data_IF_826684518508
#
_entry.id   IF_826684518508
#
_cell.length_a   1.000
_cell.length_b   1.000
_cell.length_c   1.000
_cell.angle_alpha   90.00
_cell.angle_beta   90.00
_cell.angle_gamma   90.00
#
_symmetry.space_group_name_H-M   'P 1'
#
loop_
_entity.id
_entity.type
_entity.pdbx_description
1 polymer ?
#
# COMPACT_ATOMS: atom_id res chain seq x y z
N UNK A 1 -5.74 14.64 -6.14
CA UNK A 1 -4.88 15.94 -6.94
C UNK A 1 -5.79 17.08 -5.86
N UNK A 2 -4.52 18.02 -5.80
CA UNK A 2 -4.61 19.50 -5.04
C UNK A 2 -4.11 20.15 -5.80
N UNK A 3 -4.35 21.00 -6.19
CA UNK A 3 -3.52 22.66 -6.96
C UNK A 3 -2.15 22.04 -7.92
N UNK A 4 -2.24 20.81 -8.36
CA UNK A 4 -1.15 20.06 -9.46
C UNK A 4 -0.26 19.49 -8.60
N UNK A 5 -0.75 18.72 -7.30
CA UNK A 5 0.03 18.21 -6.62
C UNK A 5 -0.81 16.84 -7.10
N UNK A 6 -0.14 15.56 -6.81
CA UNK A 6 -0.30 14.39 -7.18
C UNK A 6 -0.16 13.25 -6.44
N UNK A 7 -1.23 12.31 -6.07
CA UNK A 7 -0.53 11.23 -5.02
C UNK A 7 -1.80 9.96 -5.38
N UNK A 8 -1.37 8.84 -5.50
CA UNK A 8 -1.79 7.43 -5.23
C UNK A 8 -2.01 6.90 -4.02
N UNK A 9 -3.41 6.31 -3.86
CA UNK A 9 -3.32 5.40 -2.37
C UNK A 9 -3.83 4.19 -2.95
N UNK A 10 -2.76 2.77 -2.95
CA UNK A 10 -3.39 2.20 -3.80
C UNK A 10 -2.95 2.02 -4.86
N UNK A 11 -2.31 0.89 -5.79
CA UNK A 11 -2.01 1.06 -7.12
C UNK A 11 -2.78 -0.34 -8.03
N UNK A 12 -3.52 -0.73 -7.30
CA UNK A 12 -4.16 -1.74 -7.84
C UNK A 12 -3.59 -3.06 -8.36
N UNK A 13 -3.87 -4.11 -8.83
CA UNK A 13 -3.61 -5.43 -9.05
C UNK A 13 -2.41 -5.22 -10.69
N UNK A 14 -2.10 -5.98 -10.38
CA UNK A 14 -1.02 -5.84 -11.18
C UNK A 14 -1.20 -7.29 -12.02
N UNK A 15 -0.46 -7.49 -13.37
CA UNK A 15 -0.35 -8.85 -14.51
C UNK A 15 0.64 -10.11 -14.38
N UNK A 16 1.65 -9.60 -13.71
CA UNK A 16 2.90 -10.64 -13.43
C UNK A 16 2.71 -11.18 -11.85
N UNK A 17 2.55 -12.74 -12.05
CA UNK A 17 3.35 -13.09 -10.23
C UNK A 17 3.88 -14.32 -10.25
N UNK A 18 4.12 -14.77 -9.35
CA UNK A 18 5.49 -15.86 -9.42
C UNK A 18 5.12 -16.94 -10.13
N UNK A 19 5.73 -17.27 -10.88
CA UNK A 19 5.71 -18.95 -11.79
C UNK A 19 5.77 -20.30 -11.18
N UNK A 20 6.49 -19.97 -9.65
CA UNK A 20 6.62 -20.78 -8.83
C UNK A 20 8.56 -21.06 -9.04
N UNK A 21 8.79 -20.64 -9.69
CA UNK A 21 10.43 -21.07 -10.27
C UNK A 21 11.32 -20.94 -9.05
N UNK A 22 11.04 -19.92 -8.05
CA UNK A 22 11.82 -19.46 -6.86
C UNK A 22 11.19 -19.80 -6.07
N UNK A 23 11.78 -20.71 -5.27
CA UNK A 23 11.20 -21.35 -3.56
C UNK A 23 10.54 -20.15 -2.88
N UNK A 24 11.22 -18.93 -2.69
CA UNK A 24 10.75 -17.65 -1.91
C UNK A 24 9.58 -17.18 -2.50
N UNK A 25 9.16 -17.28 -3.69
CA UNK A 25 7.75 -17.52 -3.93
C UNK A 25 7.38 -18.53 -4.75
N UNK A 26 6.39 -19.05 -3.94
CA UNK A 26 6.14 -20.33 -4.41
C UNK A 26 4.67 -19.72 -4.88
N UNK A 27 4.02 -20.55 -5.99
CA UNK A 27 2.89 -20.86 -6.63
C UNK A 27 1.66 -21.32 -5.59
N UNK A 28 1.03 -20.44 -4.66
CA UNK A 28 0.27 -20.83 -4.20
C UNK A 28 -1.32 -21.11 -4.49
N UNK A 29 -2.12 -21.50 -4.01
CA UNK A 29 -3.51 -22.01 -4.73
C UNK A 29 -4.13 -20.62 -4.14
N UNK A 30 -4.69 -20.01 -4.96
CA UNK A 30 -5.47 -18.63 -4.95
C UNK A 30 -5.21 -17.96 -5.62
N UNK A 31 -3.75 -17.72 -5.99
CA UNK A 31 -3.24 -16.62 -6.76
C UNK A 31 -3.97 -17.16 -8.93
N UNK A 32 -5.10 -16.29 -8.98
CA UNK A 32 -5.56 -16.33 -10.51
C UNK A 32 -4.61 -15.81 -11.48
N UNK A 33 -4.36 -16.74 -12.17
CA UNK A 33 -3.50 -16.38 -13.80
C UNK A 33 -4.65 -15.63 -14.47
N UNK A 34 -4.53 -14.04 -14.63
CA UNK A 34 -5.47 -13.84 -14.87
C UNK A 34 -4.56 -12.61 -15.97
N UNK A 35 -5.68 -12.54 -17.35
CA UNK A 35 -4.84 -11.07 -17.66
C UNK A 35 -4.93 -9.71 -17.07
N UNK A 36 -4.45 -9.16 -15.96
CA UNK A 36 -4.53 -8.18 -15.30
C UNK A 36 -4.13 -6.60 -16.10
N UNK A 37 -3.20 -6.87 -16.83
CA UNK A 37 -2.70 -5.95 -17.92
C UNK A 37 -3.76 -4.70 -18.51
N UNK A 38 -5.02 -4.90 -18.35
CA UNK A 38 -5.98 -4.12 -18.83
C UNK A 38 -6.12 -3.19 -17.77
N UNK A 39 -6.02 -3.57 -16.24
CA UNK A 39 -6.14 -2.71 -15.30
C UNK A 39 -4.86 -1.91 -15.38
N UNK A 40 -3.75 -1.83 -15.39
CA UNK A 40 -2.79 -0.92 -15.74
C UNK A 40 -2.59 0.14 -16.30
N UNK A 41 -3.02 -0.78 -17.71
CA UNK A 41 -3.33 0.15 -18.62
C UNK A 41 -4.25 1.33 -18.96
N UNK A 42 -5.81 1.09 -17.69
CA UNK A 42 -6.91 2.11 -17.31
C UNK A 42 -5.89 2.52 -16.32
N UNK A 43 -5.00 2.60 -15.38
CA UNK A 43 -4.81 2.99 -14.15
C UNK A 43 -3.63 4.12 -15.11
N UNK A 44 -2.60 3.74 -15.88
CA UNK A 44 -1.92 4.86 -16.38
C UNK A 44 -2.57 5.86 -17.91
N UNK A 45 -3.64 5.11 -18.88
CA UNK A 45 -4.64 5.88 -18.90
C UNK A 45 -5.18 7.13 -18.34
N UNK A 46 -5.60 6.73 -16.95
CA UNK A 46 -6.12 7.84 -16.49
C UNK A 46 -5.07 8.78 -15.91
N UNK A 47 -4.35 8.47 -15.33
CA UNK A 47 -3.27 9.39 -14.43
C UNK A 47 -2.73 10.47 -15.95
N UNK A 48 -2.96 9.66 -17.26
CA UNK A 48 -2.24 10.32 -18.48
C UNK A 48 -3.25 11.19 -18.42
N UNK A 49 -4.54 11.30 -18.91
CA UNK A 49 -5.83 12.15 -19.03
C UNK A 49 -6.12 13.25 -18.07
N UNK A 50 -5.75 12.94 -17.04
CA UNK A 50 -6.36 13.94 -15.65
C UNK A 50 -4.53 14.68 -15.81
N UNK A 51 -3.77 14.21 -16.63
CA UNK A 51 -2.14 15.22 -16.53
C UNK A 51 -1.11 14.73 -15.64
N UNK A 52 -1.28 13.75 -14.71
CA UNK A 52 -0.37 13.47 -14.16
C UNK A 52 0.97 13.09 -14.82
N UNK A 53 2.42 14.01 -14.29
CA UNK A 53 3.33 14.08 -15.18
C UNK A 53 4.11 13.19 -14.02
N UNK A 54 3.92 13.43 -12.32
CA UNK A 54 4.78 13.20 -11.42
C UNK A 54 3.66 12.71 -10.44
N UNK A 55 4.53 12.27 -8.79
CA UNK A 55 3.33 12.00 -8.17
C UNK A 55 4.52 12.06 -6.77
N UNK A 56 3.72 13.31 -5.87
CA UNK A 56 4.61 13.64 -4.63
C UNK A 56 4.47 12.18 -3.91
N UNK A 57 3.60 11.49 -3.88
CA UNK A 57 3.54 9.98 -3.03
C UNK A 57 3.10 9.21 -3.82
N UNK A 58 3.29 7.92 -3.14
CA UNK A 58 2.37 6.61 -3.40
C UNK A 58 2.48 5.94 -2.11
N UNK A 59 1.02 5.59 -1.66
CA UNK A 59 0.96 4.44 -0.73
C UNK A 59 0.55 3.42 -0.59
N UNK A 60 0.74 2.50 -0.47
CA UNK A 60 0.42 0.69 -0.18
C UNK A 60 -0.34 0.84 1.42
N UNK A 61 -1.65 0.36 1.51
CA UNK A 61 -2.49 0.66 2.57
C UNK A 61 -1.73 -0.66 2.91
N UNK A 62 -1.88 -1.92 2.03
CA UNK A 62 -1.18 -2.74 2.93
C UNK A 62 -0.72 -3.86 1.48
N UNK A 63 -0.17 -5.32 1.90
CA UNK A 63 0.54 -5.58 0.63
C UNK A 63 -0.05 -6.75 -0.28
N UNK A 64 -1.09 -6.87 -0.53
CA UNK A 64 -2.18 -7.56 -1.28
C UNK A 64 -1.90 -6.98 -2.54
N UNK A 65 -2.25 -8.32 -3.93
CA UNK A 65 -1.90 -7.43 -4.98
C UNK A 65 -2.77 -6.48 -5.75
N UNK A 66 -3.85 -6.35 -5.28
CA UNK A 66 -5.08 -5.88 -5.24
C UNK A 66 -4.87 -4.19 -5.17
N UNK A 67 -4.20 -4.09 -4.36
CA UNK A 67 -3.77 -3.06 -3.79
C UNK A 67 -2.02 -1.91 -3.72
N UNK A 68 -0.90 -3.16 -4.11
CA UNK A 68 0.22 -3.36 -4.50
C UNK A 68 0.86 -3.68 -5.60
N UNK A 69 0.23 -4.33 -6.13
CA UNK A 69 0.30 -5.39 -7.54
C UNK A 69 1.29 -4.18 -7.92
N UNK A 70 0.28 -3.29 -8.93
CA UNK A 70 1.21 -1.91 -9.89
C UNK A 70 2.08 -1.12 -9.44
N UNK A 71 2.18 -0.78 -8.11
CA UNK A 71 3.35 -0.51 -7.57
C UNK A 71 4.68 -0.13 -8.14
N UNK A 72 5.04 -1.18 -8.66
CA UNK A 72 6.53 -1.30 -9.05
C UNK A 72 6.26 -0.47 -10.70
N UNK A 73 5.16 -1.13 -11.36
CA UNK A 73 4.84 -0.92 -12.98
C UNK A 73 4.62 1.60 -12.62
N UNK A 74 4.20 1.99 -11.40
CA UNK A 74 3.59 3.18 -10.88
C UNK A 74 5.33 3.82 -11.19
N UNK A 75 6.31 2.66 -9.88
CA UNK A 75 7.65 3.55 -10.27
C UNK A 75 8.40 3.53 -10.99
N UNK A 76 8.29 2.59 -11.84
CA UNK A 76 8.75 2.43 -13.32
C UNK A 76 8.69 3.58 -14.31
N UNK A 77 6.84 4.01 -14.33
CA UNK A 77 6.79 4.69 -15.15
C UNK A 77 6.51 5.88 -15.10
N UNK A 78 6.81 6.80 -13.80
CA UNK A 78 6.76 7.76 -13.52
C UNK A 78 7.45 8.29 -12.59
N UNK A 79 7.78 9.45 -12.03
CA UNK A 79 8.29 10.23 -11.25
C UNK A 79 7.79 10.03 -9.89
N UNK A 80 8.17 9.62 -8.76
CA UNK A 80 7.96 9.09 -7.43
C UNK A 80 8.83 10.02 -6.42
N UNK A 81 8.06 10.87 -5.65
CA UNK A 81 9.29 11.61 -4.15
C UNK A 81 8.92 10.84 -3.44
N UNK A 82 8.26 10.27 -2.37
CA UNK A 82 8.10 9.39 -2.00
C UNK A 82 7.28 8.10 -1.70
N UNK A 83 7.53 7.24 -1.33
CA UNK A 83 7.08 5.92 -1.23
C UNK A 83 6.54 5.36 0.55
N UNK A 84 5.19 5.52 1.03
CA UNK A 84 5.13 5.01 2.15
C UNK A 84 4.14 3.37 2.00
N UNK A 85 5.40 2.69 2.61
CA UNK A 85 4.69 1.13 2.71
C UNK A 85 5.25 0.27 4.04
N UNK A 86 4.67 -0.36 4.99
CA UNK A 86 4.77 -1.09 5.98
C UNK A 86 5.80 -2.04 5.80
N UNK A 87 6.32 -2.17 7.03
CA UNK A 87 7.52 -3.63 6.79
C UNK A 87 6.28 -5.39 6.44
N UNK A 88 6.84 -5.99 5.52
CA UNK A 88 6.32 -7.31 5.83
C UNK A 88 6.67 -8.29 5.54
N UNK A 89 6.48 -9.21 5.82
CA UNK A 89 7.01 -10.77 5.47
C UNK A 89 5.93 -11.81 6.03
N UNK A 90 5.99 -13.12 4.84
CA UNK A 90 4.65 -13.88 5.52
C UNK A 90 5.11 -14.66 6.59
N UNK A 91 6.22 -14.98 7.25
CA UNK A 91 6.29 -15.30 8.98
C UNK A 91 5.33 -14.38 9.69
N UNK A 92 4.84 -13.39 9.61
CA UNK A 92 3.96 -12.54 10.51
C UNK A 92 2.20 -12.82 10.16
N UNK A 93 2.17 -13.60 8.54
CA UNK A 93 0.39 -14.13 8.25
C UNK A 93 0.46 -15.68 9.10
N UNK A 94 -0.80 -15.36 9.92
CA UNK A 94 -1.06 -16.69 10.47
C UNK A 94 -1.76 -17.82 9.92
N UNK A 95 -2.61 -17.23 8.86
CA UNK A 95 -3.53 -18.00 7.91
C UNK A 95 -3.16 -18.19 6.59
N UNK A 96 -3.01 -19.50 6.73
CA UNK A 96 -2.14 -19.89 5.27
C UNK A 96 -3.45 -19.17 3.82
N UNK A 97 -4.31 -19.18 4.22
CA UNK A 97 -5.16 -18.38 3.06
C UNK A 97 -4.56 -17.14 3.08
N UNK A 98 -4.38 -16.76 3.85
CA UNK A 98 -3.29 -14.84 3.60
C UNK A 98 -2.08 -14.91 3.14
N UNK A 99 -1.61 -15.84 3.06
CA UNK A 99 -0.65 -15.66 1.73
C UNK A 99 -0.53 -15.90 0.21
N UNK A 100 -0.86 -14.93 -0.19
CA UNK A 100 -1.30 -15.20 -1.73
C UNK A 100 0.20 -14.72 -2.02
N UNK A 101 0.33 -14.00 -3.02
CA UNK A 101 1.80 -13.54 -3.90
C UNK A 101 2.39 -12.47 -3.19
N UNK A 102 1.96 -11.80 -2.03
CA UNK A 102 2.01 -10.76 -0.98
C UNK A 102 3.74 -10.84 -0.72
N UNK A 103 4.60 -11.23 -0.82
CA UNK A 103 6.06 -11.07 -0.72
C UNK A 103 6.51 -10.81 -1.73
N UNK A 104 6.32 -11.54 -3.47
CA UNK A 104 6.55 -11.48 -4.86
C UNK A 104 6.23 -10.05 -4.58
N UNK A 105 4.86 -9.31 -4.83
CA UNK A 105 5.00 -7.87 -4.97
C UNK A 105 5.29 -6.81 -3.87
N UNK A 106 5.43 -7.37 -2.99
CA UNK A 106 5.90 -6.62 -1.95
C UNK A 106 7.83 -6.12 -2.05
N UNK A 107 8.49 -7.47 -2.61
CA UNK A 107 9.83 -7.05 -3.17
C UNK A 107 10.19 -6.76 -4.05
N UNK A 108 9.51 -6.55 -5.29
CA UNK A 108 9.10 -5.61 -6.51
C UNK A 108 8.87 -4.73 -6.29
N UNK A 109 8.00 -4.40 -5.61
CA UNK A 109 7.92 -2.60 -5.68
C UNK A 109 9.21 -2.13 -4.38
N UNK A 110 9.70 -2.53 -3.83
CA UNK A 110 10.98 -2.07 -2.78
C UNK A 110 11.89 -2.45 -3.84
N UNK A 111 12.50 -3.19 -4.80
CA UNK A 111 13.04 -3.37 -5.58
C UNK A 111 13.25 -2.01 -6.74
N UNK A 112 11.87 -1.55 -7.28
CA UNK A 112 11.53 -1.07 -8.55
C UNK A 112 12.22 0.62 -7.34
N UNK A 113 11.38 1.33 -6.10
CA UNK A 113 11.66 2.07 -5.48
C UNK A 113 13.45 2.35 -5.53
N UNK A 114 13.56 1.67 -4.55
CA UNK A 114 15.33 1.50 -4.50
C UNK A 114 16.09 1.85 -6.07
N UNK A 115 15.54 1.25 -7.03
CA UNK A 115 16.54 1.17 -8.79
C UNK A 115 15.76 2.78 -9.12
N UNK A 116 14.91 3.41 -8.69
CA UNK A 116 14.58 4.54 -9.31
C UNK A 116 14.90 5.67 -8.02
N UNK A 117 15.84 5.59 -7.00
CA UNK A 117 16.49 5.92 -6.14
C UNK A 117 15.15 7.21 -5.28
N UNK A 118 13.75 6.58 -4.85
CA UNK A 118 12.37 7.24 -3.99
C UNK A 118 12.88 6.70 -3.26
N UNK A 119 12.56 7.94 -2.09
CA UNK A 119 12.33 7.88 -0.63
C UNK A 119 11.30 6.62 -0.24
N UNK A 120 11.73 6.08 0.15
CA UNK A 120 11.03 4.99 0.72
C UNK A 120 11.01 4.84 2.42
N UNK A 121 9.56 4.90 2.84
CA UNK A 121 9.10 5.42 4.40
C UNK A 121 8.21 3.81 5.07
N UNK A 122 9.02 3.20 5.55
CA UNK A 122 8.58 2.16 6.02
C UNK A 122 8.47 1.62 7.53
N UNK A 123 8.99 2.54 8.19
CA UNK A 123 8.70 3.13 9.85
C UNK A 123 8.65 4.41 9.57
N UNK A 124 6.93 4.75 9.41
CA UNK A 124 6.33 5.80 9.79
C UNK A 124 6.08 6.34 10.98
N UNK A 125 7.18 7.58 11.08
CA UNK A 125 6.76 8.28 12.40
C UNK A 125 5.87 8.94 12.08
N UNK A 126 5.46 9.98 14.11
CA UNK A 126 4.49 10.64 14.42
C UNK A 126 4.47 12.07 13.28
N UNK A 127 6.06 12.07 12.82
CA UNK A 127 6.30 13.39 12.00
C UNK A 127 5.94 12.71 10.83
N UNK A 128 5.97 11.66 10.49
CA UNK A 128 5.51 11.37 8.85
C UNK A 128 3.94 11.19 8.59
N UNK A 129 3.25 10.66 9.97
CA UNK A 129 1.88 10.38 9.48
C UNK A 129 1.22 11.43 9.43
N UNK A 130 1.43 12.69 9.54
CA UNK A 130 0.70 14.17 9.22
C UNK A 130 1.15 15.03 8.52
N UNK A 131 0.72 15.31 7.08
CA UNK A 131 1.24 15.96 5.85
C UNK A 131 0.21 16.92 4.92
N UNK A 132 0.32 17.34 4.46
CA UNK A 132 -0.39 18.36 2.90
C UNK A 132 0.08 17.61 1.52
N UNK A 133 -0.61 17.59 0.42
CA UNK A 133 -0.77 17.23 -0.63
C UNK A 133 -1.55 18.90 -1.07
N UNK A 134 -0.92 20.21 -1.60
CA UNK A 134 -1.60 20.81 -2.01
C UNK A 134 -2.66 21.47 -0.71
N UNK A 135 -3.80 21.63 -0.90
CA UNK A 135 -4.89 22.33 -0.04
C UNK A 135 -5.38 20.96 1.03
N UNK A 136 -4.93 19.90 0.72
CA UNK A 136 -5.89 18.37 1.28
C UNK A 136 -4.62 18.09 2.83
N UNK A 137 -5.19 17.74 3.87
CA UNK A 137 -4.59 17.90 4.92
C UNK A 137 -4.21 16.22 5.20
N UNK A 138 -3.68 15.51 5.42
CA UNK A 138 -3.53 14.05 5.26
C UNK A 138 -3.03 13.41 6.45
N UNK A 139 -4.24 12.97 7.28
CA UNK A 139 -3.68 12.05 8.73
C UNK A 139 -3.49 10.69 8.29
N UNK A 140 -2.44 10.13 9.01
CA UNK A 140 -2.46 8.40 8.95
C UNK A 140 -2.56 7.82 10.10
N UNK A 141 -3.25 7.34 9.92
CA UNK A 141 -3.34 6.03 11.26
C UNK A 141 -3.13 4.72 10.67
N UNK A 142 -3.11 3.49 11.97
CA UNK A 142 -2.45 2.47 11.96
C UNK A 142 -1.44 2.60 10.62
N UNK A 143 -0.56 3.18 10.79
CA UNK A 143 0.96 3.15 9.97
C UNK A 143 2.32 2.95 10.84
N UNK A 144 2.25 2.81 12.01
CA UNK A 144 3.34 1.85 13.05
C UNK A 144 3.06 0.29 12.85
N UNK A 145 4.46 0.08 12.46
CA UNK A 145 4.70 -1.38 12.82
C UNK A 145 4.96 -1.75 13.65
N UNK A 146 3.66 -3.28 14.50
CA UNK A 146 3.57 -3.16 15.34
C UNK A 146 4.90 -4.80 15.75
N UNK A 147 5.50 -4.83 16.81
CA UNK A 147 6.46 -6.05 17.10
C UNK A 147 6.06 -6.92 17.82
N UNK A 148 6.51 -8.09 18.06
CA UNK A 148 5.94 -8.95 18.98
C UNK A 148 7.46 -9.46 20.07
N UNK A 149 6.96 -9.60 21.47
CA UNK A 149 8.10 -9.53 21.95
C UNK A 149 9.72 -10.36 21.85
N UNK A 150 9.75 -11.05 20.49
CA UNK A 150 11.06 -11.64 20.15
C UNK A 150 11.69 -10.66 18.97
N UNK A 151 10.68 -9.54 18.87
CA UNK A 151 11.36 -8.48 17.87
C UNK A 151 11.18 -8.35 16.70
N UNK A 152 10.62 -9.51 16.38
CA UNK A 152 9.61 -9.83 14.87
C UNK A 152 8.51 -9.36 14.65
N UNK A 153 8.24 -8.52 13.53
CA UNK A 153 6.55 -8.18 13.08
C UNK A 153 5.84 -8.63 13.82
N UNK A 154 4.46 -8.48 14.84
CA UNK A 154 3.72 -8.80 15.31
C UNK A 154 2.98 -9.87 14.48
N UNK A 155 2.48 -10.73 14.81
CA UNK A 155 1.63 -11.69 14.10
C UNK A 155 0.06 -11.41 13.82
N UNK A 156 -0.26 -11.44 12.39
CA UNK A 156 -1.70 -11.31 12.39
C UNK A 156 -2.67 -12.28 11.52
N UNK A 157 -4.02 -12.48 11.57
CA UNK A 157 -4.70 -13.06 11.04
C UNK A 157 -4.02 -13.28 9.44
N UNK A 158 -4.23 -12.15 8.24
CA UNK A 158 -4.47 -11.87 7.68
C UNK A 158 -3.42 -10.22 7.26
N UNK A 159 -2.91 -9.53 5.90
CA UNK A 159 -2.49 -8.00 5.94
C UNK A 159 -3.45 -7.22 6.28
N UNK A 160 -5.07 -7.64 5.52
CA UNK A 160 -5.81 -6.92 6.02
C UNK A 160 -6.10 -5.43 7.38
N UNK A 161 -5.79 -6.37 8.27
CA UNK A 161 -5.46 -5.76 9.78
C UNK A 161 -4.30 -4.57 9.50
N UNK A 162 -3.56 -4.83 8.93
CA UNK A 162 -2.51 -3.82 8.56
C UNK A 162 -2.63 -2.58 7.83
N UNK A 163 -3.42 -2.65 7.33
CA UNK A 163 -3.94 -1.26 6.68
C UNK A 163 -3.61 -0.15 7.33
N UNK A 164 -3.08 0.72 6.11
CA UNK A 164 -3.03 2.09 6.72
C UNK A 164 -4.28 2.88 6.22
N UNK A 165 -4.26 3.39 7.42
CA UNK A 165 -6.05 4.58 6.84
C UNK A 165 -5.02 5.73 6.67
N UNK A 166 -5.60 6.49 5.90
CA UNK A 166 -5.39 7.56 5.50
C UNK A 166 -6.96 8.50 5.71
N UNK A 167 -6.82 9.49 6.19
CA UNK A 167 -8.16 10.55 6.77
C UNK A 167 -7.29 11.95 5.72
N UNK A 168 -8.37 12.63 4.94
CA UNK A 168 -8.04 13.34 4.09
C UNK A 168 -9.07 14.55 4.48
N UNK A 169 -8.69 16.17 4.62
CA UNK A 169 -9.15 16.73 5.06
C UNK A 169 -9.41 17.68 4.19
N UNK A 170 -10.32 17.82 3.06
CA UNK A 170 -10.00 19.78 2.68
C UNK A 170 -12.00 19.74 2.47
N UNK A 171 -11.53 21.48 2.49
CA UNK A 171 -12.60 22.32 2.36
C UNK A 171 -13.74 22.05 3.84
N UNK A 172 -13.13 21.59 4.80
CA UNK A 172 -14.03 20.88 6.51
C UNK A 172 -14.38 19.65 6.20
N UNK A 173 -14.51 19.05 5.01
CA UNK A 173 -15.08 17.62 4.57
C UNK A 173 -13.78 16.59 5.02
N UNK A 174 -14.00 15.47 5.27
CA UNK A 174 -13.21 14.45 5.44
C UNK A 174 -13.58 12.89 4.62
N UNK A 175 -12.31 12.68 4.05
CA UNK A 175 -12.17 11.78 3.55
C UNK A 175 -11.57 10.49 3.87
N UNK A 176 -12.30 9.48 3.75
CA UNK A 176 -11.59 8.41 4.80
C UNK A 176 -11.68 6.71 3.86
N UNK A 177 -9.81 6.63 3.57
CA UNK A 177 -9.46 6.12 2.84
C UNK A 177 -9.03 4.18 3.63
N UNK A 178 -9.14 3.71 3.95
CA UNK A 178 -9.52 2.63 4.66
C UNK A 178 -8.20 1.14 4.38
N UNK A 179 -8.09 1.09 2.84
CA UNK A 179 -7.60 -0.13 2.57
C UNK A 179 -8.73 -1.34 3.18
N UNK A 180 -8.00 -2.35 2.67
CA UNK A 180 -9.02 -3.52 3.70
C UNK A 180 -9.00 -3.52 5.05
N UNK A 181 -8.89 -3.14 6.18
CA UNK A 181 -8.65 -2.46 7.74
C UNK A 181 -10.10 -3.33 7.81
N UNK A 182 -9.98 -4.30 8.81
CA UNK A 182 -11.26 -5.04 9.22
C UNK A 182 -11.18 -5.09 10.63
N UNK A 183 -12.22 -6.10 11.27
CA UNK A 183 -12.15 -5.86 12.36
C UNK A 183 -11.93 -7.18 13.22
N UNK A 184 -11.65 -8.16 12.27
CA UNK A 184 -10.94 -9.45 12.50
C UNK A 184 -9.30 -9.10 13.64
N UNK A 185 -8.41 -8.71 13.75
CA UNK A 185 -8.09 -8.39 14.82
C UNK A 185 -8.50 -7.15 15.62
N UNK A 186 -9.67 -6.49 15.74
CA UNK A 186 -10.18 -5.30 16.50
C UNK A 186 -9.52 -4.08 15.99
N UNK A 187 -9.02 -3.66 14.48
CA UNK A 187 -8.57 -2.31 13.93
C UNK A 187 -9.82 -1.64 13.67
N UNK A 188 -11.14 -1.53 13.31
CA UNK A 188 -11.91 -0.99 13.51
C UNK A 188 -12.56 -0.67 14.64
N UNK A 189 -12.65 -1.08 15.32
CA UNK A 189 -13.11 -0.85 16.98
C UNK A 189 -11.99 0.00 17.67
N UNK A 190 -10.44 -0.51 17.71
CA UNK A 190 -9.55 0.62 17.63
C UNK A 190 -9.59 2.33 16.95
N UNK A 191 -9.48 1.92 15.75
CA UNK A 191 -9.65 3.26 15.32
C UNK A 191 -10.93 4.31 15.07
N UNK A 192 -12.35 3.26 15.45
CA UNK A 192 -13.43 3.94 15.28
C UNK A 192 -13.16 5.40 15.73
N UNK A 193 -13.20 5.22 17.77
CA UNK A 193 -12.85 6.64 18.41
C UNK A 193 -11.96 7.41 18.09
N UNK A 194 -10.74 7.21 17.38
CA UNK A 194 -9.75 7.78 16.85
C UNK A 194 -10.03 8.81 16.01
N UNK A 195 -10.83 8.35 14.85
CA UNK A 195 -11.19 9.45 13.70
C UNK A 195 -12.67 10.01 13.94
N UNK A 196 -13.44 9.19 14.75
CA UNK A 196 -15.33 9.84 14.48
C UNK A 196 -14.95 10.97 15.52
N UNK A 197 -13.74 11.73 15.75
CA UNK A 197 -13.69 13.06 16.79
C UNK A 197 -13.50 14.18 16.14
#
# INVERSE_FOLDING_TARGET
ESNGHYALIDMGEDYDFPDGSNPLYPMRAGIAIRNYQVLEDRLFRHLSNVGVQKLDFILGTHVHSDHIGGADEVLNRLPVDTFYLKKYSDQRIKASWGLWDNLYNYDNALKAAKEKGVKLVQDISDKDSHFKLGDMDIQLYNYKNEYGPDGQLKKVLDDNSNSIVAVITVNGQKIYLGGDLDNAEGGEDKLGPQIGK
#
